data_IF_116423488038
#
_entry.id   IF_116423488038
#
_cell.length_a   1.000
_cell.length_b   1.000
_cell.length_c   1.000
_cell.angle_alpha   90.00
_cell.angle_beta   90.00
_cell.angle_gamma   90.00
#
_symmetry.space_group_name_H-M   'P 1'
#
loop_
_entity.id
_entity.type
_entity.pdbx_description
1 polymer ?
#
# COMPACT_ATOMS: atom_id res chain seq x y z
N UNK A 1 1.17 -8.61 1.00
CA UNK A 1 1.76 -9.69 0.35
C UNK A 1 1.83 -10.17 -0.81
N UNK A 2 2.53 -10.85 -1.33
CA UNK A 2 2.45 -11.02 -2.93
C UNK A 2 1.11 -11.87 -3.36
N UNK A 3 0.54 -11.71 -4.24
CA UNK A 3 -0.49 -12.57 -4.41
C UNK A 3 -0.26 -14.12 -4.89
N UNK A 4 -0.67 -15.01 -4.11
CA UNK A 4 -0.37 -16.25 -4.27
C UNK A 4 -1.19 -17.06 -4.89
N UNK A 5 -2.63 -16.18 -5.23
CA UNK A 5 -3.51 -16.72 -6.53
C UNK A 5 -5.02 -16.11 -6.65
N UNK A 6 -5.43 -16.15 -7.37
CA UNK A 6 -6.82 -15.62 -7.89
C UNK A 6 -7.78 -16.34 -8.59
N UNK A 7 -8.51 -16.63 -7.93
CA UNK A 7 -9.99 -16.81 -9.19
C UNK A 7 -10.72 -16.51 -10.50
N UNK A 8 -11.17 -17.27 -10.99
CA UNK A 8 -11.80 -16.67 -12.06
C UNK A 8 -13.19 -15.71 -11.83
N UNK A 9 -13.56 -14.74 -12.46
CA UNK A 9 -14.84 -14.10 -12.02
C UNK A 9 -15.90 -15.13 -11.88
N UNK A 10 -16.67 -15.07 -11.11
CA UNK A 10 -18.00 -15.67 -10.75
C UNK A 10 -19.24 -14.89 -11.92
N UNK A 11 -19.78 -15.99 -12.48
CA UNK A 11 -20.77 -15.01 -13.30
C UNK A 11 -21.92 -14.81 -12.34
N UNK A 12 -22.67 -15.62 -11.16
CA UNK A 12 -23.39 -15.64 -10.53
C UNK A 12 -23.51 -14.08 -9.73
N UNK A 13 -22.52 -13.41 -9.05
CA UNK A 13 -22.00 -12.52 -8.37
C UNK A 13 -21.31 -11.41 -8.98
N UNK A 14 -20.50 -11.62 -9.86
CA UNK A 14 -19.24 -11.13 -10.79
C UNK A 14 -18.41 -10.52 -9.73
N UNK A 15 -18.20 -11.35 -9.09
CA UNK A 15 -16.77 -10.95 -7.47
C UNK A 15 -15.66 -12.13 -8.23
N UNK A 16 -14.64 -11.96 -7.67
CA UNK A 16 -13.25 -12.86 -7.75
C UNK A 16 -12.86 -12.96 -6.52
N UNK A 17 -11.99 -14.05 -5.99
CA UNK A 17 -11.25 -14.28 -4.79
C UNK A 17 -9.79 -13.71 -5.03
N UNK A 18 -9.11 -13.24 -4.57
CA UNK A 18 -7.72 -12.98 -4.26
C UNK A 18 -7.31 -13.64 -2.99
N UNK A 19 -6.18 -14.04 -3.00
CA UNK A 19 -5.45 -14.84 -2.21
C UNK A 19 -4.22 -14.64 -2.23
N UNK A 20 -3.52 -14.26 -1.19
CA UNK A 20 -2.22 -13.72 -0.37
C UNK A 20 -1.58 -14.83 0.29
N UNK A 21 -0.34 -15.02 0.18
CA UNK A 21 0.85 -15.44 0.77
C UNK A 21 0.52 -15.16 2.29
N UNK A 22 1.10 -16.57 3.06
CA UNK A 22 1.19 -16.09 4.90
C UNK A 22 2.08 -15.34 4.95
N UNK A 23 1.69 -14.43 5.93
CA UNK A 23 2.47 -13.68 6.92
C UNK A 23 3.32 -14.06 7.43
N UNK A 24 4.95 -13.80 8.21
CA UNK A 24 5.17 -14.09 9.52
C UNK A 24 4.62 -13.42 10.54
N UNK A 25 4.79 -14.26 11.94
CA UNK A 25 3.93 -13.50 13.24
C UNK A 25 4.22 -12.28 13.17
N UNK A 26 2.91 -11.22 13.38
CA UNK A 26 2.84 -10.17 13.71
C UNK A 26 1.47 -9.77 14.62
N UNK A 27 1.55 -8.67 14.83
CA UNK A 27 0.10 -8.10 15.85
C UNK A 27 -0.38 -7.98 14.97
N UNK A 28 -2.28 -8.20 15.16
CA UNK A 28 -3.29 -8.03 14.56
C UNK A 28 -3.72 -6.79 14.14
N UNK A 29 -3.34 -5.76 14.84
CA UNK A 29 -3.25 -4.26 14.11
C UNK A 29 -2.68 -4.16 12.92
N UNK A 30 -1.32 -4.72 12.66
CA UNK A 30 -0.95 -4.42 11.49
C UNK A 30 -1.42 -4.86 10.33
N UNK A 31 -2.79 -5.79 10.03
CA UNK A 31 -3.31 -6.55 9.48
C UNK A 31 -3.77 -5.50 8.77
N UNK A 32 -3.83 -5.36 6.92
CA UNK A 32 -4.23 -4.61 6.46
C UNK A 32 -4.61 -5.05 4.74
N UNK A 33 -5.35 -4.58 4.07
CA UNK A 33 -6.03 -5.13 2.85
C UNK A 33 -6.36 -3.93 1.81
N UNK A 34 -6.46 -3.40 0.73
CA UNK A 34 -7.13 -2.29 -0.01
C UNK A 34 -7.91 -3.21 -1.28
N UNK A 35 -9.12 -2.74 -1.57
CA UNK A 35 -9.54 -2.77 -2.63
C UNK A 35 -10.44 -1.41 -3.31
N UNK A 36 -9.62 -1.50 -4.32
CA UNK A 36 -9.50 -0.06 -5.26
C UNK A 36 -9.46 -0.30 -6.49
N UNK A 37 -9.57 0.20 -7.80
CA UNK A 37 -9.39 0.53 -8.92
C UNK A 37 -7.76 1.66 -9.59
N UNK A 38 -7.05 1.46 -8.01
CA UNK A 38 -5.95 2.24 -8.21
C UNK A 38 -5.02 1.79 -9.13
N UNK A 39 -4.45 2.68 -9.64
CA UNK A 39 -2.81 2.45 -10.16
C UNK A 39 -1.65 2.55 -9.66
N UNK A 40 0.05 2.17 -9.98
CA UNK A 40 0.47 1.92 -9.12
C UNK A 40 1.96 2.36 -9.99
N UNK A 41 2.75 3.22 -9.63
CA UNK A 41 4.49 3.05 -10.23
C UNK A 41 5.32 2.03 -8.94
N UNK A 42 6.08 1.13 -9.74
CA UNK A 42 6.91 0.43 -9.16
C UNK A 42 8.54 0.80 -9.64
N UNK A 43 9.57 0.26 -8.71
CA UNK A 43 10.93 -0.01 -9.25
C UNK A 43 11.30 -1.02 -9.71
N UNK A 44 12.40 -1.16 -10.51
CA UNK A 44 12.71 -2.19 -11.37
C UNK A 44 12.42 -3.63 -11.17
N UNK A 45 12.33 -4.38 -10.02
CA UNK A 45 12.39 -5.75 -9.54
C UNK A 45 11.24 -5.85 -9.09
N UNK A 46 10.51 -4.59 -9.10
CA UNK A 46 8.62 -4.65 -8.74
C UNK A 46 8.32 -5.00 -6.85
N UNK A 47 9.69 -5.02 -6.03
CA UNK A 47 9.44 -5.12 -4.93
C UNK A 47 9.21 -4.23 -3.89
N UNK A 48 8.86 -2.42 -4.36
CA UNK A 48 8.99 -1.20 -3.73
C UNK A 48 7.56 -0.71 -4.93
N UNK A 49 6.42 -0.60 -4.04
CA UNK A 49 4.94 0.07 -5.33
C UNK A 49 4.49 1.30 -4.20
N UNK A 50 4.23 2.01 -5.32
CA UNK A 50 2.88 3.57 -5.00
C UNK A 50 2.07 3.26 -5.83
N UNK A 51 1.04 3.37 -5.05
CA UNK A 51 -0.41 2.99 -5.20
C UNK A 51 -0.81 4.54 -5.14
N UNK A 52 -1.97 5.08 -6.46
CA UNK A 52 -2.56 6.10 -5.99
C UNK A 52 -3.86 5.92 -6.85
N UNK A 53 -4.68 6.92 -7.16
CA UNK A 53 -5.80 7.17 -7.63
C UNK A 53 -5.17 7.36 -9.10
N UNK A 54 -6.11 7.09 -10.33
CA UNK A 54 -5.00 7.20 -11.74
C UNK A 54 -4.51 8.62 -12.12
N UNK A 55 -5.13 9.75 -11.58
CA UNK A 55 -4.75 10.90 -11.85
C UNK A 55 -3.27 11.36 -10.72
N UNK A 56 -3.31 11.00 -9.44
CA UNK A 56 -2.48 10.80 -9.08
C UNK A 56 -1.09 10.26 -9.45
N UNK A 57 -0.84 9.60 -10.38
CA UNK A 57 0.44 8.65 -10.56
C UNK A 57 1.77 9.46 -11.25
N UNK A 58 1.46 10.68 -11.74
CA UNK A 58 2.49 11.57 -11.80
C UNK A 58 3.38 12.02 -10.94
N UNK A 59 2.30 12.10 -9.39
CA UNK A 59 3.34 12.73 -8.37
C UNK A 59 3.35 11.53 -7.47
N UNK A 60 3.93 10.24 -7.98
CA UNK A 60 3.93 9.17 -7.03
C UNK A 60 5.63 8.73 -7.39
N UNK A 61 6.42 9.41 -8.39
CA UNK A 61 7.62 9.03 -8.95
C UNK A 61 8.46 9.26 -7.48
N UNK A 62 8.21 10.71 -7.30
CA UNK A 62 9.53 11.49 -5.94
C UNK A 62 9.08 10.20 -4.91
N UNK A 63 7.92 10.10 -4.34
CA UNK A 63 7.56 9.23 -3.31
C UNK A 63 8.08 7.68 -3.84
N UNK A 64 8.02 7.07 -4.82
CA UNK A 64 8.64 5.73 -4.89
C UNK A 64 10.38 6.04 -4.27
N UNK A 65 11.39 7.07 -5.08
CA UNK A 65 12.50 7.31 -5.21
C UNK A 65 12.85 7.87 -3.26
N UNK A 66 12.11 8.62 -2.89
CA UNK A 66 12.23 8.88 -1.26
C UNK A 66 12.28 7.60 -0.57
N UNK A 67 10.92 6.72 -1.21
CA UNK A 67 10.95 5.55 0.26
C UNK A 67 11.69 4.12 -0.57
N UNK A 68 12.37 4.05 -1.60
CA UNK A 68 13.29 3.33 -1.87
C UNK A 68 14.75 3.38 -0.79
N UNK A 69 14.60 4.97 -0.89
CA UNK A 69 16.15 5.41 -0.20
C UNK A 69 16.18 5.31 1.35
N UNK A 70 15.05 5.76 1.68
CA UNK A 70 14.53 5.46 3.29
C UNK A 70 14.58 4.41 3.81
N UNK A 71 13.89 3.15 3.40
CA UNK A 71 14.06 2.01 3.56
C UNK A 71 15.66 1.64 3.62
N UNK A 72 16.35 1.77 2.18
CA UNK A 72 17.42 1.68 2.18
C UNK A 72 18.56 1.58 3.04
N UNK A 73 18.83 3.37 3.74
CA UNK A 73 18.96 4.03 4.74
C UNK A 73 18.69 2.95 6.10
N UNK A 74 17.70 2.49 6.17
CA UNK A 74 17.33 1.92 7.56
C UNK A 74 17.41 0.58 7.73
N UNK A 75 17.67 0.12 6.45
CA UNK A 75 18.66 -1.16 6.79
C UNK A 75 20.35 -1.11 6.73
N UNK A 76 20.71 -0.17 6.23
CA UNK A 76 22.25 0.13 6.55
C UNK A 76 22.30 0.73 8.01
N UNK A 77 21.21 1.21 8.41
CA UNK A 77 21.67 1.98 9.78
C UNK A 77 21.50 1.08 10.62
N UNK A 78 19.86 0.44 10.98
CA UNK A 78 20.13 -1.03 11.84
C UNK A 78 20.49 -2.44 11.68
N UNK A 79 21.65 -2.29 10.36
CA UNK A 79 22.14 -3.65 10.21
C UNK A 79 21.06 -4.85 10.13
N UNK A 80 19.54 -4.43 9.74
CA UNK A 80 18.94 -5.38 9.34
C UNK A 80 17.68 -5.32 8.33
N UNK A 81 17.77 -6.36 7.23
CA UNK A 81 17.35 -6.26 6.11
C UNK A 81 15.49 -6.11 6.13
N UNK A 82 15.22 -5.56 5.19
CA UNK A 82 13.45 -6.13 4.97
C UNK A 82 13.22 -7.08 4.79
N UNK A 83 12.24 -7.77 5.32
CA UNK A 83 12.24 -9.21 5.49
C UNK A 83 10.96 -9.92 4.64
N UNK A 84 10.36 -9.07 4.51
CA UNK A 84 8.88 -9.08 3.20
C UNK A 84 9.19 -9.36 1.93
N UNK A 85 8.33 -9.90 1.14
CA UNK A 85 9.43 -10.11 -0.29
C UNK A 85 8.81 -8.46 -1.04
N UNK A 86 8.10 -7.81 -0.74
CA UNK A 86 7.53 -6.45 -1.33
C UNK A 86 7.03 -5.30 -0.15
N UNK A 87 6.95 -4.17 -0.49
CA UNK A 87 7.05 -3.27 -0.13
C UNK A 87 5.36 -2.22 -1.02
N UNK A 88 4.65 -2.47 -0.50
CA UNK A 88 3.43 -1.69 -0.67
C UNK A 88 3.53 -0.06 -0.44
N UNK A 89 3.35 1.11 -0.40
CA UNK A 89 2.80 2.21 0.11
C UNK A 89 1.58 3.09 -0.45
N UNK A 90 0.53 3.37 -0.32
CA UNK A 90 -0.83 3.77 -1.02
C UNK A 90 -1.34 4.89 -0.23
N UNK A 91 -1.68 5.99 -1.34
CA UNK A 91 -2.30 7.52 -0.51
C UNK A 91 -4.19 7.07 -0.92
N UNK A 92 -4.28 6.69 0.66
CA UNK A 92 -5.61 6.84 0.83
C UNK A 92 -6.01 8.23 0.94
N UNK A 93 -7.37 9.18 0.44
CA UNK A 93 -7.97 10.16 0.94
C UNK A 93 -8.50 10.34 1.93
N UNK A 94 -9.06 9.91 2.39
CA UNK A 94 -9.72 9.73 3.68
C UNK A 94 -9.13 9.07 5.56
N UNK A 95 -7.70 9.25 5.59
CA UNK A 95 -7.08 8.66 6.05
C UNK A 95 -6.54 9.85 7.18
N UNK A 96 -7.02 9.69 8.55
CA UNK A 96 -6.27 10.56 9.37
C UNK A 96 -4.88 11.04 9.30
N UNK A 97 -4.17 10.16 9.53
CA UNK A 97 -2.58 9.52 9.15
C UNK A 97 -2.14 8.32 8.76
N UNK A 98 -0.34 8.41 8.81
CA UNK A 98 0.00 7.56 8.17
C UNK A 98 -0.21 6.26 8.83
N UNK A 99 -0.14 4.94 8.87
CA UNK A 99 -0.19 3.58 9.37
C UNK A 99 0.91 2.72 8.76
N UNK A 100 1.40 2.33 9.78
CA UNK A 100 3.06 1.13 9.22
C UNK A 100 2.44 -0.02 9.15
N UNK A 101 1.18 -0.59 8.40
CA UNK A 101 1.00 -1.86 8.20
C UNK A 101 1.82 -2.55 7.63
N UNK A 102 2.61 -3.83 8.04
CA UNK A 102 3.57 -4.42 7.86
C UNK A 102 3.47 -5.06 6.07
N UNK A 103 3.95 -4.29 4.95
CA UNK A 103 4.03 -4.27 3.85
C UNK A 103 3.18 -3.63 3.03
N UNK A 104 2.63 -2.68 3.71
CA UNK A 104 1.44 -1.91 2.90
C UNK A 104 1.06 -0.56 3.80
N UNK A 105 1.95 0.36 3.84
CA UNK A 105 2.31 1.38 4.42
C UNK A 105 0.97 2.31 3.73
N UNK A 106 0.19 2.61 4.78
CA UNK A 106 -1.30 3.56 4.01
C UNK A 106 -0.50 4.75 4.53
N UNK A 107 -0.82 6.33 4.01
CA UNK A 107 -1.03 7.33 3.58
C UNK A 107 -1.94 8.39 3.76
N UNK A 108 -2.12 9.25 4.33
CA UNK A 108 -2.98 10.26 3.47
C UNK A 108 -2.62 10.92 2.52
N UNK A 109 -3.70 10.76 1.45
CA UNK A 109 -3.34 12.02 0.37
C UNK A 109 -2.51 12.80 0.01
N UNK A 110 -2.19 14.02 1.43
CA UNK A 110 -1.68 14.88 0.97
C UNK A 110 0.12 14.39 1.58
N UNK A 111 0.24 13.39 1.82
CA UNK A 111 1.95 12.66 2.13
C UNK A 111 2.30 12.33 1.30
N UNK A 112 1.56 11.17 0.12
CA UNK A 112 2.16 10.90 -1.09
C UNK A 112 2.28 11.46 -1.78
N UNK A 113 1.18 12.32 -1.97
CA UNK A 113 1.17 13.50 -3.29
C UNK A 113 1.48 14.79 -3.13
N UNK A 114 2.72 15.32 -2.79
CA UNK A 114 2.95 16.93 -2.52
C UNK A 114 2.14 17.67 -3.67
N UNK A 115 0.91 17.78 -3.81
CA UNK A 115 0.05 18.80 -4.67
C UNK A 115 -0.70 19.49 -4.18
N UNK A 116 -0.87 20.65 -3.44
CA UNK A 116 -1.70 21.67 -3.04
C UNK A 116 -2.86 21.41 -3.83
N UNK A 117 -3.97 21.02 -3.44
CA UNK A 117 -5.26 21.26 -3.28
C UNK A 117 -6.50 20.56 -2.72
N UNK A 118 -7.73 21.06 -2.00
CA UNK A 118 -8.84 19.96 -2.09
C UNK A 118 -9.27 18.83 -1.47
N UNK A 119 -10.55 19.11 -0.97
CA UNK A 119 -10.96 18.19 0.17
C UNK A 119 -12.39 17.36 -0.39
N UNK A 120 -12.73 16.12 -0.12
CA UNK A 120 -13.82 15.62 0.84
C UNK A 120 -13.93 13.96 0.73
N UNK A 121 -14.89 13.64 1.23
CA UNK A 121 -14.87 12.38 2.45
C UNK A 121 -15.31 10.86 1.96
N UNK A 122 -14.89 9.89 2.43
CA UNK A 122 -15.44 9.32 3.62
C UNK A 122 -15.01 7.73 3.43
N UNK A 123 -15.09 7.19 4.95
CA UNK A 123 -14.32 5.79 5.44
C UNK A 123 -15.47 5.07 6.45
N UNK A 124 -15.53 3.49 5.72
CA UNK A 124 -15.71 2.75 7.10
C UNK A 124 -14.73 2.35 7.80
N UNK A 125 -14.32 2.04 8.77
CA UNK A 125 -14.04 1.28 9.66
C UNK A 125 -15.00 0.82 10.14
N UNK A 126 -14.87 -0.99 9.84
CA UNK A 126 -14.85 -1.94 10.90
C UNK A 126 -14.21 -2.15 11.95
N UNK A 127 -14.21 -1.80 13.17
CA UNK A 127 -13.61 -2.01 14.40
C UNK A 127 -15.15 -3.37 14.90
N UNK A 128 -14.84 -4.35 14.99
CA UNK A 128 -15.62 -5.22 16.02
C UNK A 128 -15.31 -5.07 17.34
N UNK A 129 -16.13 -4.60 18.33
CA UNK A 129 -16.58 -5.06 19.42
C UNK A 129 -17.02 -6.19 19.56
#
# INVERSE_FOLDING_TARGET
MPVAGQSAIDKSDNKLWTTFEIKPIMSTYLVAFVVSDYGYVTNDDATFKVWTRKNGLRATAYALALGESALARLEEYTSISYTLPKMDQISIPDLRTAMENWGLVTYRRKTIGASWNNLYFALYKIVPL
#
